data_IF_202809413013
#
_entry.id   IF_202809413013
#
_cell.length_a   1.000
_cell.length_b   1.000
_cell.length_c   1.000
_cell.angle_alpha   90.00
_cell.angle_beta   90.00
_cell.angle_gamma   90.00
#
_symmetry.space_group_name_H-M   'P 1'
#
loop_
_entity.id
_entity.type
_entity.pdbx_description
1 polymer ?
#
# COMPACT_ATOMS: atom_id res chain seq x y z
N UNK A 1 -18.34 -0.22 0.06
CA UNK A 1 -17.09 -0.72 -0.15
C UNK A 1 -16.44 -1.42 -1.46
N UNK A 2 -16.77 -0.85 -2.98
CA UNK A 2 -16.38 -2.00 -3.93
C UNK A 2 -15.13 -3.11 -3.47
N UNK A 3 -15.54 -4.14 -3.67
CA UNK A 3 -14.88 -5.30 -3.81
C UNK A 3 -14.14 -5.63 -4.81
N UNK A 4 -12.80 -5.64 -4.42
CA UNK A 4 -11.73 -6.02 -5.75
C UNK A 4 -11.75 -7.44 -5.87
N UNK A 5 -11.71 -7.67 -7.01
CA UNK A 5 -12.78 -8.87 -7.65
C UNK A 5 -11.67 -9.95 -7.10
N UNK A 6 -10.30 -10.41 -6.88
CA UNK A 6 -9.73 -11.26 -6.08
C UNK A 6 -10.30 -11.47 -4.86
N UNK A 7 -11.33 -10.90 -4.20
CA UNK A 7 -11.84 -10.45 -3.15
C UNK A 7 -13.43 -11.46 -3.01
N UNK A 8 -13.99 -10.99 -4.53
CA UNK A 8 -15.32 -11.36 -4.62
C UNK A 8 -15.49 -12.86 -4.26
N UNK A 9 -15.14 -13.89 -4.34
CA UNK A 9 -14.62 -15.43 -4.17
C UNK A 9 -14.65 -15.59 -2.65
N UNK A 10 -14.11 -14.61 -1.54
CA UNK A 10 -14.44 -14.76 0.04
C UNK A 10 -16.20 -15.21 0.25
N UNK A 11 -16.38 -16.17 1.00
CA UNK A 11 -17.20 -17.03 1.73
C UNK A 11 -18.04 -15.64 2.59
N UNK A 12 -17.27 -14.79 3.37
CA UNK A 12 -17.28 -14.10 4.23
C UNK A 12 -17.80 -12.69 3.72
N UNK A 13 -17.39 -12.29 2.04
CA UNK A 13 -17.50 -11.31 1.09
C UNK A 13 -18.73 -11.52 0.24
N UNK A 14 -19.70 -12.65 0.30
CA UNK A 14 -20.72 -12.91 -0.74
C UNK A 14 -21.90 -12.76 0.30
N UNK A 15 -21.91 -12.98 1.66
CA UNK A 15 -23.28 -13.06 1.99
C UNK A 15 -23.42 -11.71 2.64
N UNK A 16 -24.54 -10.76 2.21
CA UNK A 16 -24.73 -9.60 2.46
C UNK A 16 -25.45 -9.72 4.23
N UNK A 17 -26.25 -10.55 4.24
CA UNK A 17 -26.98 -10.54 6.21
C UNK A 17 -25.92 -11.37 6.74
N UNK A 18 -25.01 -11.57 6.80
CA UNK A 18 -24.05 -12.24 7.69
C UNK A 18 -23.13 -10.78 7.80
N UNK A 19 -22.59 -10.10 7.02
CA UNK A 19 -22.05 -8.98 6.87
C UNK A 19 -22.82 -7.95 7.86
N UNK A 20 -24.20 -7.71 7.77
CA UNK A 20 -24.98 -6.81 8.37
C UNK A 20 -24.42 -7.45 10.12
N UNK A 21 -25.11 -8.50 9.93
CA UNK A 21 -24.84 -9.11 11.74
C UNK A 21 -23.62 -8.82 11.87
N UNK A 22 -22.37 -9.41 11.85
CA UNK A 22 -20.84 -9.26 12.12
C UNK A 22 -20.69 -7.41 12.12
N UNK A 23 -21.53 -6.38 10.97
CA UNK A 23 -20.90 -4.83 11.78
C UNK A 23 -22.14 -4.69 12.93
N UNK A 24 -23.32 -5.69 12.97
CA UNK A 24 -23.90 -4.95 14.15
C UNK A 24 -23.08 -5.55 15.56
N UNK A 25 -22.55 -6.61 15.19
CA UNK A 25 -21.71 -7.31 16.23
C UNK A 25 -20.54 -6.42 16.90
N UNK A 26 -19.49 -6.05 15.63
CA UNK A 26 -18.28 -5.22 16.17
C UNK A 26 -18.77 -3.93 16.97
N UNK A 27 -20.40 -3.41 16.43
CA UNK A 27 -20.12 -1.84 16.49
C UNK A 27 -20.60 -2.32 17.97
N UNK A 28 -21.55 -3.52 18.78
CA UNK A 28 -21.84 -3.35 19.85
C UNK A 28 -20.68 -3.44 20.61
N UNK A 29 -19.89 -3.91 20.27
CA UNK A 29 -18.70 -4.47 20.74
C UNK A 29 -17.83 -3.43 21.48
N UNK A 30 -17.89 -2.25 19.94
CA UNK A 30 -16.94 -0.46 20.25
C UNK A 30 -17.85 -0.29 21.17
N UNK A 31 -18.95 0.17 20.85
CA UNK A 31 -19.71 0.83 22.09
C UNK A 31 -19.68 0.71 23.27
N UNK A 32 -19.62 -0.74 23.84
CA UNK A 32 -19.15 -1.64 24.87
C UNK A 32 -18.25 -0.90 25.85
N UNK A 33 -17.21 -0.89 24.38
CA UNK A 33 -15.81 -0.39 25.17
C UNK A 33 -15.61 0.64 25.40
N UNK A 34 -16.50 1.43 24.32
CA UNK A 34 -16.00 3.02 24.58
C UNK A 34 -16.83 3.43 25.88
N UNK A 35 -17.93 3.01 26.31
CA UNK A 35 -18.36 3.50 27.52
C UNK A 35 -18.09 2.76 28.96
N UNK A 36 -17.19 1.69 28.42
CA UNK A 36 -16.90 1.09 29.91
C UNK A 36 -15.09 2.04 30.00
N UNK A 37 -14.47 2.29 29.07
CA UNK A 37 -12.95 2.63 29.14
C UNK A 37 -13.07 3.92 29.07
N UNK A 38 -13.88 4.62 28.78
CA UNK A 38 -14.02 6.07 28.52
C UNK A 38 -13.05 6.82 27.65
N UNK A 39 -12.22 6.59 26.19
CA UNK A 39 -11.43 6.92 25.98
C UNK A 39 -10.98 8.04 25.61
N UNK A 40 -10.25 9.12 25.73
CA UNK A 40 -9.86 10.53 25.11
C UNK A 40 -9.92 10.13 23.63
N UNK A 41 -9.37 9.32 22.78
CA UNK A 41 -9.18 9.21 21.33
C UNK A 41 -9.04 7.53 20.97
N UNK A 42 -10.62 7.54 19.93
CA UNK A 42 -10.58 6.18 19.40
C UNK A 42 -9.71 6.24 17.95
N UNK A 43 -8.86 5.71 17.80
CA UNK A 43 -7.94 6.18 16.48
C UNK A 43 -8.62 4.61 15.73
N UNK A 44 -8.92 4.77 14.70
CA UNK A 44 -9.35 4.20 13.36
C UNK A 44 -8.88 3.69 12.20
N UNK A 45 -8.37 2.49 12.04
CA UNK A 45 -7.48 2.28 11.02
C UNK A 45 -8.31 1.77 10.30
N UNK A 46 -8.62 2.87 8.56
CA UNK A 46 -9.53 2.25 7.50
C UNK A 46 -11.01 2.37 8.34
N UNK A 47 -11.76 1.58 8.91
CA UNK A 47 -12.83 1.38 9.50
C UNK A 47 -14.24 1.58 8.75
N UNK A 48 -13.68 0.48 7.73
CA UNK A 48 -14.65 0.00 6.76
C UNK A 48 -16.11 -0.47 7.51
N UNK A 49 -16.35 -1.32 8.76
CA UNK A 49 -17.53 -1.31 9.49
C UNK A 49 -17.85 -0.56 10.43
N UNK A 50 -17.28 0.90 11.04
CA UNK A 50 -17.51 1.74 11.59
C UNK A 50 -18.89 2.81 10.76
N UNK A 51 -19.63 3.24 11.54
CA UNK A 51 -20.93 4.38 10.96
C UNK A 51 -20.88 5.26 10.74
N UNK A 52 -20.87 6.44 10.22
CA UNK A 52 -21.00 7.76 10.86
C UNK A 52 -22.07 8.25 11.59
N UNK A 53 -23.16 7.14 12.07
CA UNK A 53 -24.63 7.21 13.28
C UNK A 53 -23.85 6.39 14.65
N UNK A 54 -22.90 5.51 14.56
CA UNK A 54 -21.99 4.98 15.44
C UNK A 54 -21.10 6.19 16.32
N UNK A 55 -20.53 6.58 15.30
CA UNK A 55 -19.39 7.53 15.84
C UNK A 55 -20.29 9.07 16.64
N UNK A 56 -21.55 9.58 15.87
CA UNK A 56 -22.29 10.48 16.66
C UNK A 56 -22.92 9.83 17.99
N UNK A 57 -23.18 8.76 18.41
CA UNK A 57 -23.80 8.64 19.02
C UNK A 57 -22.71 7.94 20.07
N UNK A 58 -21.68 7.79 19.87
CA UNK A 58 -20.37 7.89 21.05
C UNK A 58 -20.22 9.16 21.52
N UNK A 59 -20.00 10.01 20.51
CA UNK A 59 -19.76 11.51 20.77
C UNK A 59 -20.75 12.09 21.29
N UNK A 60 -21.64 12.02 21.70
CA UNK A 60 -23.29 12.25 21.97
C UNK A 60 -23.02 12.37 23.71
N UNK A 61 -22.26 11.30 23.81
CA UNK A 61 -22.82 10.79 25.48
C UNK A 61 -21.09 10.45 26.10
N UNK A 62 -19.91 10.77 25.37
CA UNK A 62 -18.71 11.36 26.00
C UNK A 62 -17.80 11.99 25.36
N UNK A 63 -16.55 12.61 25.46
CA UNK A 63 -16.00 13.50 25.16
C UNK A 63 -14.84 12.29 24.49
N UNK A 64 -14.83 11.92 23.36
CA UNK A 64 -14.21 11.30 22.54
C UNK A 64 -13.80 11.61 21.38
N UNK A 65 -12.61 11.34 20.79
CA UNK A 65 -11.86 12.17 19.57
C UNK A 65 -11.92 11.20 18.38
N UNK A 66 -12.50 11.09 17.78
CA UNK A 66 -12.33 10.25 16.58
C UNK A 66 -11.80 10.12 15.72
N UNK A 67 -10.14 9.58 15.25
CA UNK A 67 -9.21 9.98 14.56
C UNK A 67 -9.48 8.68 13.40
N UNK A 68 -9.25 9.15 12.25
CA UNK A 68 -9.14 7.76 11.57
C UNK A 68 -7.66 8.04 10.34
N UNK A 69 -6.63 7.16 10.42
CA UNK A 69 -5.74 7.07 9.30
C UNK A 69 -6.75 6.33 8.05
N UNK A 70 -7.08 6.68 6.74
CA UNK A 70 -7.14 5.86 5.70
C UNK A 70 -6.18 5.73 4.38
N UNK A 71 -5.46 4.46 4.75
CA UNK A 71 -4.66 3.64 3.86
C UNK A 71 -5.00 3.97 2.61
N UNK A 72 -6.40 3.81 2.18
CA UNK A 72 -6.45 3.79 0.64
C UNK A 72 -6.49 5.17 0.23
N UNK A 73 -7.54 5.37 -1.32
CA UNK A 73 -8.01 6.63 -1.72
C UNK A 73 -9.61 6.29 -0.89
N UNK A 74 -9.88 7.29 -0.12
CA UNK A 74 -11.23 7.66 0.24
C UNK A 74 -12.27 8.00 -0.52
N UNK A 75 -12.32 8.84 -1.98
CA UNK A 75 -13.08 9.11 -2.66
C UNK A 75 -13.36 7.52 -3.51
N UNK A 76 -13.07 6.81 -3.80
CA UNK A 76 -12.81 5.16 -4.65
C UNK A 76 -13.53 4.41 -3.36
N UNK A 77 -13.04 4.12 -2.29
CA UNK A 77 -14.02 3.29 -0.67
C UNK A 77 -14.80 3.60 0.03
N UNK A 78 -15.19 4.76 0.35
CA UNK A 78 -16.12 4.75 1.52
C UNK A 78 -17.32 5.94 0.75
N UNK A 79 -17.80 6.16 1.46
CA UNK A 79 -19.25 7.22 1.40
C UNK A 79 -18.97 8.72 2.09
N UNK A 80 -19.24 9.56 1.62
CA UNK A 80 -18.38 10.99 1.75
C UNK A 80 -19.37 11.40 3.67
N UNK A 81 -20.12 10.89 4.02
CA UNK A 81 -20.74 10.69 4.78
C UNK A 81 -19.80 9.98 6.25
N UNK A 82 -18.98 8.84 5.80
CA UNK A 82 -17.96 8.43 6.92
C UNK A 82 -16.73 9.40 7.06
N UNK A 83 -16.46 10.18 5.99
CA UNK A 83 -15.56 10.57 6.34
C UNK A 83 -15.74 11.86 7.13
N UNK A 84 -16.76 12.63 7.25
CA UNK A 84 -17.48 13.81 7.74
C UNK A 84 -17.66 13.31 9.21
N UNK A 85 -17.83 12.26 9.56
CA UNK A 85 -18.07 11.85 10.89
C UNK A 85 -17.05 11.76 11.96
N UNK A 86 -15.72 11.95 11.41
CA UNK A 86 -14.50 12.05 12.24
C UNK A 86 -13.89 13.35 12.55
N UNK A 87 -13.09 13.74 13.80
CA UNK A 87 -12.93 14.52 14.63
C UNK A 87 -11.47 15.24 12.87
N UNK A 88 -10.66 13.74 13.01
CA UNK A 88 -9.33 13.95 12.25
C UNK A 88 -9.13 12.89 11.55
N UNK A 89 -8.73 13.01 9.99
CA UNK A 89 -9.30 12.07 8.93
C UNK A 89 -8.00 12.39 8.44
N UNK A 90 -7.31 11.68 8.18
CA UNK A 90 -5.74 10.95 7.60
C UNK A 90 -6.13 10.81 6.08
N UNK A 91 -5.50 10.94 5.28
CA UNK A 91 -5.19 10.86 3.85
C UNK A 91 -4.01 10.65 3.46
N UNK A 92 -3.23 9.57 2.67
CA UNK A 92 -2.51 9.03 1.54
C UNK A 92 -2.18 10.31 0.62
N UNK A 93 -3.30 10.72 -0.28
CA UNK A 93 -3.95 10.99 -1.21
C UNK A 93 -4.18 12.77 -1.57
N UNK A 94 -3.24 13.22 -1.47
CA UNK A 94 -3.83 14.69 -1.41
C UNK A 94 -4.87 15.22 -2.78
N UNK A 95 -4.89 14.31 -3.26
CA UNK A 95 -6.49 14.46 -4.74
C UNK A 95 -7.24 14.41 -3.81
N UNK A 96 -7.57 13.25 -3.43
CA UNK A 96 -8.91 13.04 -2.46
C UNK A 96 -9.18 14.19 -1.32
N UNK A 97 -7.97 14.89 -0.35
CA UNK A 97 -7.91 15.35 0.32
C UNK A 97 -8.54 16.97 -0.18
N UNK A 98 -7.59 17.73 -1.52
CA UNK A 98 -8.42 19.10 -1.65
C UNK A 98 -9.44 18.66 -2.67
N UNK A 99 -10.17 17.76 -3.28
CA UNK A 99 -11.10 17.72 -3.78
C UNK A 99 -12.41 17.49 -2.57
N UNK A 100 -12.18 17.45 -1.62
CA UNK A 100 -13.09 17.12 -0.26
C UNK A 100 -13.29 18.58 0.82
N UNK A 101 -11.91 19.13 0.61
CA UNK A 101 -11.78 20.37 1.40
C UNK A 101 -12.60 21.21 0.34
N UNK A 102 -12.81 21.31 -0.87
CA UNK A 102 -13.28 22.28 -1.60
C UNK A 102 -14.92 22.36 -1.35
N UNK A 103 -15.65 21.14 -1.10
CA UNK A 103 -16.46 21.30 -0.60
C UNK A 103 -17.31 21.17 0.59
N UNK A 104 -15.69 21.97 1.77
CA UNK A 104 -16.01 22.41 2.97
C UNK A 104 -15.64 21.25 4.06
N UNK A 105 -15.20 20.33 3.96
CA UNK A 105 -14.87 19.44 5.32
C UNK A 105 -13.38 20.21 5.28
N UNK A 106 -13.25 20.27 6.71
CA UNK A 106 -12.35 20.78 7.14
C UNK A 106 -11.21 19.61 8.42
N UNK A 107 -12.13 18.50 8.06
CA UNK A 107 -11.10 17.69 9.15
C UNK A 107 -10.34 16.94 8.68
N UNK A 108 -9.50 17.11 7.57
CA UNK A 108 -9.03 16.52 6.45
C UNK A 108 -7.70 16.82 6.51
N UNK A 109 -6.49 15.52 6.77
CA UNK A 109 -5.02 15.82 6.99
C UNK A 109 -4.53 14.99 5.77
N UNK A 110 -3.34 15.47 5.16
CA UNK A 110 -2.34 14.40 4.40
C UNK A 110 -1.55 13.57 5.51
N UNK A 111 -1.21 12.36 4.95
CA UNK A 111 -0.07 11.62 5.69
C UNK A 111 0.03 10.22 5.03
N UNK A 112 1.33 10.80 5.09
CA UNK A 112 1.86 9.03 3.95
C UNK A 112 2.13 7.96 4.30
N UNK A 113 2.10 6.95 3.82
CA UNK A 113 2.36 5.50 3.98
C UNK A 113 3.66 5.55 4.65
N UNK A 114 4.14 4.24 5.26
CA UNK A 114 5.16 4.19 6.23
C UNK A 114 5.73 2.84 6.08
N UNK A 115 6.95 2.57 6.27
CA UNK A 115 7.68 1.57 6.83
C UNK A 115 7.49 0.95 8.12
N UNK A 116 7.45 -0.80 8.90
CA UNK A 116 8.17 -0.89 9.96
C UNK A 116 9.66 -1.70 10.08
N UNK A 117 10.58 -1.37 9.97
CA UNK A 117 11.94 -1.34 10.11
C UNK A 117 12.21 -2.86 10.96
N UNK A 118 11.52 -3.50 11.72
CA UNK A 118 11.25 -4.67 12.45
C UNK A 118 10.69 -5.39 11.21
N UNK A 119 9.87 -5.35 10.40
CA UNK A 119 9.26 -6.35 9.31
C UNK A 119 9.46 -6.22 7.76
N UNK A 120 10.23 -4.88 7.59
CA UNK A 120 10.42 -3.87 6.26
C UNK A 120 12.34 -3.97 6.67
N UNK A 121 13.29 -4.78 6.34
CA UNK A 121 14.71 -5.09 6.43
C UNK A 121 14.87 -5.77 5.53
N UNK A 122 16.62 -5.71 4.63
CA UNK A 122 17.05 -6.41 4.14
C UNK A 122 17.27 -7.87 4.86
N UNK A 123 17.40 -9.22 3.64
CA UNK A 123 17.77 -10.68 4.50
C UNK A 123 18.18 -11.17 3.62
N UNK A 124 19.38 -11.98 4.73
CA UNK A 124 20.11 -12.95 3.83
C UNK A 124 19.73 -14.13 3.49
N UNK A 125 19.85 -14.11 1.83
CA UNK A 125 19.37 -15.31 1.65
C UNK A 125 19.56 -16.92 2.04
N UNK A 126 19.59 -17.78 2.24
CA UNK A 126 20.01 -19.34 2.47
C UNK A 126 20.12 -19.67 1.17
N UNK A 127 20.96 -20.78 0.52
CA UNK A 127 20.62 -21.35 -0.84
C UNK A 127 19.55 -21.66 -1.29
N UNK A 128 18.57 -21.98 -0.49
CA UNK A 128 17.05 -22.78 -0.85
C UNK A 128 15.99 -21.49 -1.42
N UNK A 129 16.40 -20.43 -0.70
CA UNK A 129 15.64 -19.28 -0.43
C UNK A 129 16.20 -18.87 -1.67
N UNK A 130 17.65 -18.24 -1.88
CA UNK A 130 18.19 -17.86 -3.05
C UNK A 130 17.58 -18.79 -4.43
N UNK A 131 16.98 -20.13 -4.49
CA UNK A 131 16.71 -21.03 -5.79
C UNK A 131 15.62 -20.33 -5.54
N UNK A 132 14.36 -20.00 -4.64
CA UNK A 132 13.26 -19.96 -4.70
C UNK A 132 13.04 -18.78 -5.26
N UNK A 133 13.69 -17.63 -4.51
CA UNK A 133 13.04 -16.07 -4.51
C UNK A 133 14.09 -15.39 -5.52
N UNK A 134 15.32 -15.70 -5.34
CA UNK A 134 16.23 -14.56 -6.21
C UNK A 134 15.98 -14.50 -7.78
N UNK A 135 15.58 -13.10 -8.09
CA UNK A 135 15.65 -13.08 -9.76
C UNK A 135 16.08 -11.92 -10.63
N UNK A 136 16.22 -10.99 -11.13
CA UNK A 136 16.54 -9.98 -11.89
C UNK A 136 15.89 -8.90 -12.05
N UNK A 137 14.70 -9.49 -12.55
CA UNK A 137 12.99 -8.44 -11.94
C UNK A 137 12.39 -8.86 -11.06
N UNK A 138 11.65 -8.61 -10.38
CA UNK A 138 10.14 -8.64 -9.40
C UNK A 138 9.41 -8.05 -9.34
N UNK A 139 8.47 -8.64 -9.64
CA UNK A 139 7.08 -7.79 -9.41
C UNK A 139 6.13 -8.54 -7.92
N UNK A 140 5.97 -7.75 -7.32
CA UNK A 140 5.03 -8.66 -5.71
C UNK A 140 3.44 -7.99 -6.46
N UNK A 141 2.65 -8.50 -6.07
CA UNK A 141 1.31 -7.76 -6.37
C UNK A 141 -0.07 -8.16 -6.92
N UNK A 142 -1.08 -8.05 -6.12
CA UNK A 142 -2.40 -9.09 -6.89
C UNK A 142 -2.32 -8.43 -8.02
N UNK A 143 -3.29 -9.55 -8.88
CA UNK A 143 -3.49 -9.26 -10.80
C UNK A 143 -5.11 -8.51 -10.76
N UNK A 144 -4.31 -7.74 -11.46
CA UNK A 144 -4.94 -7.06 -11.76
C UNK A 144 -5.37 -6.85 -13.51
N UNK A 145 -6.49 -6.48 -14.32
CA UNK A 145 -6.36 -6.16 -15.66
C UNK A 145 -5.42 -5.60 -16.67
N UNK A 146 -5.43 -3.95 -15.46
CA UNK A 146 -4.01 -3.23 -16.26
C UNK A 146 -3.24 -3.45 -15.78
N UNK A 147 -2.44 -4.22 -14.80
CA UNK A 147 -1.40 -4.63 -14.01
C UNK A 147 -1.41 -5.94 -15.42
N UNK A 148 -1.79 -6.39 -15.61
CA UNK A 148 -1.50 -8.00 -16.65
C UNK A 148 -1.33 -7.23 -17.84
N UNK A 149 -1.91 -6.36 -18.26
CA UNK A 149 -1.66 -5.48 -19.44
C UNK A 149 -0.27 -4.89 -19.32
N UNK A 150 0.16 -4.20 -18.33
CA UNK A 150 1.30 -3.49 -18.27
C UNK A 150 2.40 -4.78 -17.50
N UNK A 151 2.81 -6.06 -17.18
CA UNK A 151 3.56 -7.13 -17.04
C UNK A 151 3.86 -7.73 -18.86
N UNK A 152 2.94 -7.94 -18.69
CA UNK A 152 2.75 -8.35 -20.54
C UNK A 152 3.51 -7.57 -21.40
N UNK A 153 3.10 -6.28 -21.28
CA UNK A 153 5.00 -5.48 -22.09
C UNK A 153 5.90 -5.58 -21.75
N UNK A 154 6.11 -6.47 -20.59
CA UNK A 154 7.88 -6.40 -20.15
C UNK A 154 8.09 -8.39 -19.63
N UNK A 155 7.32 -9.08 -20.88
CA UNK A 155 7.63 -10.54 -21.05
C UNK A 155 8.92 -10.83 -21.62
N UNK A 156 9.43 -10.51 -22.22
CA UNK A 156 10.88 -10.31 -22.66
C UNK A 156 11.44 -9.97 -21.79
N UNK A 157 11.59 -9.54 -20.78
CA UNK A 157 12.58 -8.74 -19.57
C UNK A 157 12.47 -9.69 -18.40
N UNK A 158 13.46 -10.44 -17.93
CA UNK A 158 13.55 -11.64 -17.01
C UNK A 158 12.78 -11.42 -15.54
N UNK A 159 11.25 -11.18 -15.62
CA UNK A 159 10.39 -10.76 -14.84
C UNK A 159 10.03 -11.95 -14.36
N UNK A 160 9.62 -12.01 -12.70
CA UNK A 160 9.05 -12.73 -11.59
C UNK A 160 7.37 -11.88 -10.85
N UNK A 161 6.80 -12.97 -11.25
CA UNK A 161 5.47 -12.51 -10.36
C UNK A 161 4.78 -13.04 -9.40
N UNK A 162 5.05 -12.71 -8.37
CA UNK A 162 4.83 -13.16 -7.07
C UNK A 162 2.90 -12.66 -6.24
N UNK A 163 2.02 -12.75 -6.17
CA UNK A 163 0.64 -12.46 -5.74
C UNK A 163 -0.71 -13.43 -5.82
N UNK A 164 -1.39 -12.60 -5.47
CA UNK A 164 -2.70 -13.24 -5.80
C UNK A 164 -3.35 -13.24 -7.30
N UNK A 165 -3.88 -13.94 -7.76
CA UNK A 165 -4.88 -14.29 -8.77
C UNK A 165 -4.37 -14.14 -10.36
N UNK A 166 -2.57 -14.24 -10.11
CA UNK A 166 -1.95 -14.56 -11.65
C UNK A 166 -2.15 -15.96 -12.33
N UNK A 167 -2.24 -17.05 -11.36
CA UNK A 167 -2.26 -18.41 -11.99
C UNK A 167 -4.21 -18.49 -12.76
N UNK A 168 -4.36 -17.37 -12.52
CA UNK A 168 -5.99 -17.35 -13.20
C UNK A 168 -5.62 -16.77 -14.67
N UNK A 169 -4.78 -16.18 -14.62
CA UNK A 169 -4.64 -15.38 -15.85
C UNK A 169 -4.81 -16.09 -17.40
N UNK A 170 -5.85 -15.58 -18.45
CA UNK A 170 -6.14 -15.94 -19.53
C UNK A 170 -4.78 -16.27 -20.35
N UNK A 171 -3.37 -15.10 -20.44
CA UNK A 171 -2.40 -15.07 -21.22
C UNK A 171 -1.30 -16.15 -20.90
N UNK A 172 -1.16 -16.69 -21.73
CA UNK A 172 -0.33 -17.81 -21.53
C UNK A 172 1.33 -17.45 -21.36
N UNK A 173 1.73 -16.20 -21.73
CA UNK A 173 2.73 -15.32 -21.68
C UNK A 173 3.09 -14.85 -20.21
N UNK A 174 1.56 -14.57 -20.40
CA UNK A 174 2.04 -13.46 -18.44
C UNK A 174 1.91 -14.71 -17.62
N UNK A 175 1.21 -16.00 -18.08
CA UNK A 175 0.92 -17.04 -16.94
C UNK A 175 2.95 -17.93 -16.79
N UNK A 176 3.59 -17.52 -17.87
CA UNK A 176 4.91 -17.78 -18.01
C UNK A 176 5.79 -17.05 -16.54
N UNK A 177 5.39 -16.27 -16.61
CA UNK A 177 6.21 -14.68 -15.70
C UNK A 177 5.60 -15.16 -14.46
N UNK A 178 5.02 -15.74 -13.88
CA UNK A 178 4.51 -16.50 -13.10
C UNK A 178 5.56 -17.82 -12.03
N UNK A 179 6.01 -16.46 -10.87
CA UNK A 179 7.09 -17.12 -9.79
C UNK A 179 6.13 -18.24 -8.67
N UNK A 180 5.19 -17.21 -7.98
CA UNK A 180 4.67 -18.13 -7.01
C UNK A 180 3.37 -17.56 -6.61
N UNK A 181 2.70 -17.93 -5.62
CA UNK A 181 1.54 -17.37 -4.95
C UNK A 181 1.88 -16.15 -4.45
N UNK A 182 0.77 -14.92 -4.01
CA UNK A 182 1.07 -14.29 -2.27
C UNK A 182 2.00 -15.15 -1.95
N UNK A 183 2.76 -13.78 -1.61
CA UNK A 183 4.25 -14.06 -0.25
C UNK A 183 3.99 -12.52 0.86
N UNK A 184 4.42 -13.04 2.00
CA UNK A 184 4.08 -12.12 3.29
C UNK A 184 5.36 -12.64 4.20
N UNK A 185 5.64 -11.28 5.22
CA UNK A 185 6.66 -11.65 5.85
C UNK A 185 7.76 -11.98 5.32
N UNK A 186 8.53 -13.12 5.91
CA UNK A 186 10.01 -13.34 5.63
C UNK A 186 9.98 -13.79 4.12
N UNK A 187 9.24 -14.46 3.50
CA UNK A 187 9.18 -14.83 1.78
C UNK A 187 9.02 -13.69 1.04
N UNK A 188 8.43 -12.66 1.72
CA UNK A 188 8.26 -11.25 0.88
C UNK A 188 9.79 -10.48 0.94
N UNK A 189 10.31 -10.02 2.13
CA UNK A 189 12.03 -9.96 2.13
C UNK A 189 12.40 -10.63 1.20
N UNK A 190 12.57 -12.19 1.32
CA UNK A 190 13.54 -12.76 0.27
C UNK A 190 13.54 -11.96 -1.18
N UNK A 191 12.10 -11.91 -1.80
CA UNK A 191 11.71 -11.41 -3.12
C UNK A 191 12.75 -10.14 -2.75
N UNK A 192 12.36 -9.68 -2.04
CA UNK A 192 12.50 -8.24 -1.87
C UNK A 192 14.67 -7.69 -2.24
N UNK A 193 14.74 -8.77 -1.54
CA UNK A 193 16.35 -8.65 -1.03
C UNK A 193 17.45 -9.64 -1.84
N UNK A 194 16.45 -10.89 -2.48
CA UNK A 194 17.10 -11.48 -4.04
C UNK A 194 16.54 -11.11 -5.14
N UNK A 195 15.98 -9.68 -5.24
CA UNK A 195 15.97 -8.72 -6.65
C UNK A 195 16.95 -7.84 -6.98
N UNK A 196 17.03 -7.93 -8.22
CA UNK A 196 18.42 -6.79 -8.34
C UNK A 196 16.92 -5.61 -8.37
N UNK A 197 16.18 -5.70 -8.88
CA UNK A 197 15.15 -4.25 -8.89
C UNK A 197 13.76 -5.10 -8.86
N UNK A 198 13.09 -4.18 -8.13
CA UNK A 198 11.79 -4.43 -7.81
C UNK A 198 11.03 -3.63 -8.00
N UNK A 199 10.04 -3.92 -9.52
CA UNK A 199 8.52 -3.00 -9.86
C UNK A 199 7.38 -2.60 -9.29
N UNK A 200 7.67 -1.81 -8.78
CA UNK A 200 6.58 -0.92 -8.02
C UNK A 200 5.71 0.22 -8.99
N UNK A 201 3.90 -0.71 -9.95
CA UNK A 201 3.54 0.19 -10.40
C UNK A 201 1.89 0.58 -9.27
N UNK A 202 1.97 1.73 -9.67
CA UNK A 202 0.56 2.35 -8.54
C UNK A 202 -0.22 1.60 -8.67
N UNK A 203 -1.58 1.55 -8.41
CA UNK A 203 -2.98 1.28 -8.51
C UNK A 203 -3.84 2.51 -8.79
N UNK A 204 -4.25 2.68 -10.42
CA UNK A 204 -4.71 4.27 -10.90
C UNK A 204 -5.37 4.90 -9.98
N UNK A 205 -6.52 4.43 -9.79
CA UNK A 205 -7.43 4.90 -8.80
C UNK A 205 -7.43 5.20 -7.20
N UNK A 206 -6.36 4.44 -6.74
CA UNK A 206 -6.03 4.26 -5.61
C UNK A 206 -4.80 5.38 -4.87
N UNK A 207 -3.98 5.90 -6.33
CA UNK A 207 -2.78 6.38 -5.86
C UNK A 207 -2.42 7.20 -7.03
N UNK A 208 -3.73 8.14 -7.13
CA UNK A 208 -3.56 8.99 -8.13
C UNK A 208 -2.13 10.11 -7.88
N UNK A 209 -2.49 11.13 -7.20
CA UNK A 209 -0.86 11.42 -7.00
C UNK A 209 -0.11 11.35 -5.93
N UNK A 210 -0.40 10.44 -4.74
CA UNK A 210 0.10 9.71 -3.99
C UNK A 210 0.68 8.19 -4.28
N UNK A 211 1.79 7.99 -3.09
CA UNK A 211 2.16 7.00 -3.58
C UNK A 211 1.68 5.67 -2.51
N UNK A 212 1.60 4.17 -2.68
CA UNK A 212 1.12 3.28 -2.11
C UNK A 212 2.48 2.85 -1.06
N UNK A 213 2.05 2.06 0.10
CA UNK A 213 2.37 1.39 1.03
C UNK A 213 4.08 1.01 0.53
N UNK A 214 3.95 -0.03 -0.55
CA UNK A 214 4.93 -0.71 -1.15
C UNK A 214 6.10 -0.13 -1.51
N UNK A 215 6.12 1.60 -1.67
CA UNK A 215 7.18 2.48 -1.91
C UNK A 215 8.19 2.44 -0.66
N UNK A 216 7.48 2.58 0.82
CA UNK A 216 7.79 2.29 1.76
C UNK A 216 8.69 1.19 2.07
N UNK A 217 7.85 -0.09 1.84
CA UNK A 217 8.19 -1.54 2.30
C UNK A 217 9.71 -1.77 1.26
N UNK A 218 9.82 -1.82 -0.21
CA UNK A 218 10.58 -1.64 -0.35
C UNK A 218 11.82 -0.81 -0.20
N UNK A 219 12.10 0.29 -0.35
CA UNK A 219 12.55 1.48 0.35
C UNK A 219 13.58 1.05 1.62
N UNK A 220 12.67 0.33 2.49
CA UNK A 220 13.20 0.14 3.87
C UNK A 220 13.99 -1.50 4.07
N UNK A 221 13.17 -2.44 2.98
CA UNK A 221 14.03 -3.38 2.41
C UNK A 221 15.65 -3.50 1.82
N UNK A 222 15.71 -2.10 1.33
CA UNK A 222 16.71 -2.10 0.68
C UNK A 222 16.68 -2.10 -0.71
N UNK A 223 15.62 -2.50 -1.69
CA UNK A 223 15.35 -2.81 -2.71
C UNK A 223 15.40 -1.78 -3.89
N UNK A 224 16.65 -1.99 -4.88
CA UNK A 224 16.14 -0.76 -5.72
C UNK A 224 14.88 -1.12 -6.29
N UNK A 225 14.24 -0.20 -6.16
CA UNK A 225 12.66 0.22 -6.74
C UNK A 225 12.34 1.13 -8.10
N UNK A 226 12.27 0.57 -8.87
CA UNK A 226 11.74 1.31 -10.24
C UNK A 226 9.89 1.20 -10.22
N UNK A 227 9.57 2.96 -10.03
CA UNK A 227 8.49 3.67 -9.95
C UNK A 227 8.05 4.03 -11.05
N UNK A 228 6.21 4.25 -11.28
CA UNK A 228 5.78 5.11 -12.24
C UNK A 228 5.82 6.77 -11.65
N UNK A 229 6.16 7.35 -12.10
CA UNK A 229 5.67 8.82 -11.94
C UNK A 229 4.69 9.31 -11.10
N UNK A 230 4.85 9.75 -10.11
CA UNK A 230 3.79 10.50 -8.52
C UNK A 230 4.46 11.93 -8.59
N UNK A 231 3.66 12.97 -8.31
CA UNK A 231 3.68 14.20 -8.05
C UNK A 231 4.12 14.36 -6.69
N UNK A 232 3.74 13.65 -6.05
CA UNK A 232 3.88 13.53 -4.63
C UNK A 232 5.03 12.42 -4.30
N UNK A 233 6.37 12.30 -5.29
CA UNK A 233 7.40 10.80 -4.41
C UNK A 233 8.31 11.79 -4.32
N UNK A 234 8.76 13.31 -4.85
CA UNK A 234 10.04 13.97 -4.58
C UNK A 234 10.31 14.08 -3.04
N UNK A 235 9.24 14.68 -2.27
CA UNK A 235 8.86 15.07 -0.76
C UNK A 235 9.12 14.16 -0.34
N UNK A 236 9.25 12.67 -0.84
CA UNK A 236 9.41 11.26 -0.31
C UNK A 236 10.39 10.82 0.12
N UNK A 237 10.71 10.71 -1.44
CA UNK A 237 11.81 10.50 -1.78
C UNK A 237 12.78 10.80 -2.86
N UNK A 238 14.22 11.10 -3.35
CA UNK A 238 14.95 11.49 -4.34
C UNK A 238 15.13 10.75 -5.78
N UNK A 239 14.51 11.05 -6.86
CA UNK A 239 14.29 9.92 -7.90
C UNK A 239 16.33 9.93 -8.72
N UNK A 240 16.15 8.84 -9.34
CA UNK A 240 17.31 8.86 -9.34
C UNK A 240 18.80 8.06 -8.52
N UNK A 241 18.50 9.00 -6.86
CA UNK A 241 19.34 8.58 -6.39
C UNK A 241 18.43 7.27 -4.89
N UNK A 242 17.35 7.71 -4.96
CA UNK A 242 16.57 6.61 -4.07
C UNK A 242 15.80 5.87 -4.27
N UNK A 243 15.46 5.89 -5.86
CA UNK A 243 14.44 5.49 -6.28
C UNK A 243 14.87 5.63 -7.76
N UNK A 244 14.16 4.76 -8.40
CA UNK A 244 14.62 5.06 -10.17
C UNK A 244 12.82 5.30 -10.51
N UNK A 245 12.89 6.47 -11.35
CA UNK A 245 11.09 6.69 -11.51
C UNK A 245 11.05 6.84 -13.45
N UNK A 246 9.81 6.38 -13.90
CA UNK A 246 9.77 5.90 -15.38
C UNK A 246 8.14 6.70 -15.52
N UNK A 247 8.06 7.52 -16.63
CA UNK A 247 7.04 8.00 -16.92
C UNK A 247 5.98 7.66 -18.26
N UNK A 248 6.83 6.56 -18.72
CA UNK A 248 6.62 5.98 -19.72
C UNK A 248 7.19 4.23 -20.23
N UNK A 249 6.58 3.46 -20.67
CA UNK A 249 7.08 2.09 -21.07
C UNK A 249 8.76 1.73 -21.62
N UNK A 250 8.76 3.14 -22.71
CA UNK A 250 10.17 2.91 -23.22
C UNK A 250 11.36 3.85 -22.34
N UNK A 251 10.73 4.67 -21.04
CA UNK A 251 11.50 5.05 -20.21
C UNK A 251 12.10 3.94 -19.33
N UNK A 252 10.74 3.08 -18.82
CA UNK A 252 11.02 2.03 -18.09
C UNK A 252 11.81 0.58 -18.94
N UNK A 253 11.94 0.85 -20.00
CA UNK A 253 12.55 -0.31 -20.74
C UNK A 253 14.50 0.26 -20.58
N UNK A 254 14.49 1.13 -20.93
CA UNK A 254 15.89 2.57 -20.47
C UNK A 254 16.62 1.71 -19.33
N UNK A 255 15.98 1.96 -18.53
CA UNK A 255 16.24 1.87 -16.82
C UNK A 255 16.71 0.40 -16.40
N UNK A 256 15.72 -0.36 -16.64
CA UNK A 256 15.58 -2.06 -17.08
C UNK A 256 16.61 -2.33 -17.55
N UNK A 257 16.79 -2.30 -18.48
CA UNK A 257 18.40 -2.49 -19.55
C UNK A 257 19.32 -1.88 -18.31
N UNK A 258 19.54 -0.93 -18.35
CA UNK A 258 20.68 0.12 -17.61
C UNK A 258 21.26 -0.79 -16.12
N UNK A 259 19.80 -0.88 -15.59
CA UNK A 259 20.25 -1.62 -13.83
C UNK A 259 20.53 -2.40 -13.54
N UNK A 260 19.65 -3.73 -14.48
CA UNK A 260 20.04 -5.20 -14.46
C UNK A 260 21.15 -5.10 -15.08
N UNK A 261 21.65 -4.90 -16.03
CA UNK A 261 23.27 -4.90 -16.37
C UNK A 261 24.32 -4.49 -15.26
N UNK A 262 23.33 -3.50 -14.18
CA UNK A 262 24.49 -3.02 -13.09
C UNK A 262 24.16 -3.24 -11.68
N UNK A 263 23.84 -4.32 -11.70
CA UNK A 263 23.71 -4.42 -9.77
C UNK A 263 24.26 -4.05 -8.76
N UNK A 264 25.12 -3.87 -9.06
CA UNK A 264 25.71 -2.84 -7.82
C UNK A 264 25.63 -1.57 -7.66
N UNK A 265 24.73 -0.99 -8.67
CA UNK A 265 24.53 0.80 -9.05
C UNK A 265 22.87 0.77 -8.64
N UNK A 266 22.03 -0.11 -8.93
CA UNK A 266 21.12 -0.76 -7.96
C UNK A 266 21.02 -1.19 -7.12
N UNK A 267 21.69 -1.87 -6.41
CA UNK A 267 22.35 -1.67 -5.08
C UNK A 267 22.00 -0.37 -4.33
N UNK A 268 23.16 -0.04 -4.62
CA UNK A 268 23.68 1.47 -3.83
C UNK A 268 22.05 2.56 -3.74
N UNK A 269 21.30 2.76 -4.85
CA UNK A 269 20.08 3.51 -4.74
C UNK A 269 18.83 2.85 -3.69
N UNK A 270 18.74 1.34 -3.74
CA UNK A 270 18.20 0.67 -2.29
C UNK A 270 19.02 0.87 -1.18
N UNK A 271 19.95 1.00 -1.27
CA UNK A 271 20.55 1.49 0.36
C UNK A 271 20.28 3.11 0.69
N UNK A 272 20.63 3.93 -0.74
CA UNK A 272 20.01 5.62 -0.02
C UNK A 272 18.46 5.53 0.24
N UNK A 273 17.76 4.54 -0.63
CA UNK A 273 16.29 4.21 -0.15
C UNK A 273 15.98 4.14 1.50
N UNK A 274 16.84 3.39 1.97
CA UNK A 274 16.75 2.43 3.25
C UNK A 274 16.84 3.21 4.07
N UNK A 275 18.53 4.37 3.89
CA UNK A 275 18.75 5.25 4.94
C UNK A 275 17.59 6.31 5.09
N UNK A 276 17.25 6.71 4.45
CA UNK A 276 15.61 7.90 3.78
C UNK A 276 15.10 7.24 4.97
N UNK A 277 14.18 5.99 4.41
CA UNK A 277 12.56 5.30 4.71
C UNK A 277 13.20 5.13 6.65
N UNK A 278 14.13 4.44 6.71
CA UNK A 278 14.54 4.32 8.34
C UNK A 278 14.34 5.73 9.08
N UNK A 279 15.14 6.77 9.15
CA UNK A 279 15.31 7.95 9.20
C UNK A 279 14.18 8.67 9.20
N UNK A 280 13.21 8.71 8.56
CA UNK A 280 12.25 9.77 8.26
C UNK A 280 10.97 8.70 7.72
N UNK A 281 10.14 8.02 7.49
CA UNK A 281 9.29 7.45 7.15
C UNK A 281 8.85 5.93 7.76
N UNK A 282 9.22 5.77 9.04
CA UNK A 282 8.55 4.86 10.04
C UNK A 282 7.12 4.90 10.56
N UNK A 283 6.87 3.79 10.88
CA UNK A 283 5.16 4.16 11.71
C UNK A 283 5.71 4.79 13.01
N UNK A 284 6.73 4.75 13.83
CA UNK A 284 6.75 5.95 14.90
C UNK A 284 7.11 7.87 14.35
N UNK A 285 7.36 7.70 13.30
CA UNK A 285 7.84 8.91 12.81
C UNK A 285 5.61 9.73 12.06
N UNK A 286 5.45 8.71 11.62
CA UNK A 286 3.83 8.78 11.20
C UNK A 286 2.83 8.94 12.49
N UNK A 287 3.17 8.44 14.00
CA UNK A 287 2.62 8.74 14.79
C UNK A 287 2.76 9.90 15.40
N UNK A 288 4.29 10.48 15.25
CA UNK A 288 4.50 11.57 15.96
C UNK A 288 4.03 13.06 15.02
N UNK A 289 3.67 12.77 13.96
CA UNK A 289 3.01 13.52 12.84
C UNK A 289 1.50 13.93 13.33
N UNK A 290 0.73 12.30 13.89
CA UNK A 290 -0.57 12.26 13.82
C UNK A 290 -0.28 13.49 15.41
N UNK A 291 0.30 13.40 15.92
CA UNK A 291 0.35 14.16 17.53
C UNK A 291 0.63 15.37 17.40
N UNK A 292 1.25 16.27 16.67
CA UNK A 292 1.94 17.53 16.12
C UNK A 292 0.56 18.39 15.95
#
# INVERSE_FOLDING_TARGET
MRLFEYRRDNALYKNKSTKAAYQLWILRLLERACSSWRPDVVLVIKGGPITPNFIRRVKARANTLFVNFFPDNPLWMIPFGCIEAYDVFFTKERYAMRSLQQVGLGNLHYLPMYCVPAQHHPVVLSPEETRRFSTPLSFVGSRYDYRERFVRELADAPLRLWGAGWGRTPDPVVRGLVAGGPVFGHDKLCVYSGSTISLNHHHPMNDIVGVNTRTFELAASGACQVVDAKDELSPLFKPGDELLVYRDLGELRRLLDHFLARPEEARAIGENARRRAVAEHTLSHRVDEMLA
#
